data_IF_476158767992
#
_entry.id   IF_476158767992
#
_cell.length_a   1.000
_cell.length_b   1.000
_cell.length_c   1.000
_cell.angle_alpha   90.00
_cell.angle_beta   90.00
_cell.angle_gamma   90.00
#
_symmetry.space_group_name_H-M   'P 1'
#
loop_
_entity.id
_entity.type
_entity.pdbx_description
1 polymer ?
#
# COMPACT_ATOMS: atom_id res chain seq x y z
N UNK A 1 43.35 -5.50 27.39
CA UNK A 1 41.87 -5.07 27.25
C UNK A 1 41.28 -5.15 26.13
N UNK A 2 39.98 -5.99 25.46
CA UNK A 2 39.72 -6.02 24.85
C UNK A 2 38.41 -4.85 24.72
N UNK A 3 38.91 -3.88 23.98
CA UNK A 3 38.05 -2.66 23.44
C UNK A 3 36.57 -3.03 23.10
N UNK A 4 35.55 -2.80 24.55
CA UNK A 4 33.94 -3.07 23.84
C UNK A 4 33.94 -2.37 22.71
N UNK A 5 32.76 -3.12 21.88
CA UNK A 5 32.17 -2.05 20.85
C UNK A 5 31.24 -0.45 21.39
N UNK A 6 31.38 0.35 20.89
CA UNK A 6 30.48 1.35 21.32
C UNK A 6 29.79 1.33 20.50
N UNK A 7 27.91 0.59 21.19
CA UNK A 7 27.15 1.09 20.10
C UNK A 7 26.36 2.22 20.42
N UNK A 8 26.14 3.24 21.33
CA UNK A 8 26.13 4.68 21.20
C UNK A 8 26.68 5.46 20.54
N UNK A 9 28.00 5.27 20.02
CA UNK A 9 28.99 5.88 19.18
C UNK A 9 28.50 5.49 17.20
N UNK A 10 28.21 4.13 17.63
CA UNK A 10 27.77 3.76 16.37
C UNK A 10 26.38 3.68 15.54
N UNK A 11 25.43 4.25 16.47
CA UNK A 11 23.93 4.28 16.37
C UNK A 11 24.16 5.90 15.97
N UNK A 12 24.66 6.79 16.48
CA UNK A 12 24.96 8.45 16.08
C UNK A 12 25.69 8.54 14.79
N UNK A 13 26.51 8.17 14.41
CA UNK A 13 27.80 7.67 13.46
C UNK A 13 26.44 7.47 12.12
N UNK A 14 25.60 6.36 12.09
CA UNK A 14 24.74 5.51 11.08
C UNK A 14 23.27 6.40 11.03
N UNK A 15 22.68 7.11 11.90
CA UNK A 15 21.95 8.10 11.96
C UNK A 15 22.22 9.33 11.47
N UNK A 16 23.51 9.52 10.86
CA UNK A 16 24.63 10.78 10.55
C UNK A 16 24.72 10.28 8.70
N UNK A 17 24.09 9.42 8.64
CA UNK A 17 25.08 9.06 7.26
C UNK A 17 24.00 8.57 6.50
N UNK A 18 22.86 8.11 7.02
CA UNK A 18 21.89 7.52 6.59
C UNK A 18 20.97 8.94 6.82
N UNK A 19 20.12 9.09 5.50
CA UNK A 19 19.45 10.15 5.98
C UNK A 19 17.83 8.96 6.03
N UNK A 20 16.71 9.88 6.98
CA UNK A 20 15.33 8.95 7.16
C UNK A 20 15.88 7.48 7.67
N UNK A 21 17.13 6.89 8.12
CA UNK A 21 16.96 6.22 8.99
C UNK A 21 16.17 5.82 10.13
N UNK A 22 15.17 4.84 9.96
CA UNK A 22 14.29 5.12 11.59
C UNK A 22 15.03 3.40 12.08
N UNK A 23 14.97 4.42 13.39
CA UNK A 23 16.13 3.36 14.57
C UNK A 23 14.40 2.87 15.80
N UNK A 24 14.72 1.92 15.83
CA UNK A 24 13.72 1.20 17.43
C UNK A 24 12.84 0.69 16.31
N UNK A 25 11.79 -0.25 17.06
CA UNK A 25 10.72 -0.60 16.68
C UNK A 25 9.28 0.23 15.85
N UNK A 26 9.04 0.20 15.11
CA UNK A 26 8.02 0.71 14.68
C UNK A 26 6.60 -0.09 14.47
N UNK A 27 6.05 -0.43 15.24
CA UNK A 27 4.55 -0.71 15.82
C UNK A 27 3.39 -0.24 15.08
N UNK A 28 2.09 -0.78 14.59
CA UNK A 28 1.05 0.16 13.71
C UNK A 28 0.26 0.04 15.02
N UNK A 29 0.13 1.47 14.87
CA UNK A 29 -1.01 2.29 15.89
C UNK A 29 -2.38 2.35 15.20
N UNK A 30 -2.46 2.06 13.73
CA UNK A 30 -3.67 2.16 13.20
C UNK A 30 -3.54 1.21 12.21
N UNK A 31 -5.48 0.83 12.26
CA UNK A 31 -5.71 -0.45 11.35
C UNK A 31 -6.54 -0.58 10.75
N UNK A 32 -6.87 -1.01 9.46
CA UNK A 32 -8.29 -1.43 8.86
C UNK A 32 -8.61 -2.36 8.67
N UNK A 33 -9.73 -2.55 9.05
CA UNK A 33 -10.51 -3.71 9.56
C UNK A 33 -10.85 -4.52 7.58
N UNK A 34 -10.89 -5.74 7.36
CA UNK A 34 -10.77 -6.34 5.82
C UNK A 34 -11.95 -6.67 6.29
N UNK A 35 -13.09 -6.44 7.14
CA UNK A 35 -14.60 -6.52 7.15
C UNK A 35 -15.36 -8.11 7.49
N UNK A 36 -13.99 -8.75 7.91
CA UNK A 36 -13.82 -10.12 8.22
C UNK A 36 -13.28 -10.58 9.61
N UNK A 37 -13.76 -10.80 10.61
CA UNK A 37 -13.49 -10.80 12.08
C UNK A 37 -12.82 -11.95 12.19
N UNK A 38 -12.55 -13.05 11.71
CA UNK A 38 -11.80 -14.28 11.20
C UNK A 38 -10.32 -13.84 10.70
N UNK A 39 -10.70 -13.29 9.57
CA UNK A 39 -9.29 -12.96 9.66
C UNK A 39 -8.95 -11.51 9.64
N UNK A 40 -9.36 -10.61 10.15
CA UNK A 40 -9.12 -9.35 11.32
C UNK A 40 -7.78 -10.38 12.25
N UNK A 41 -8.79 -11.27 12.95
CA UNK A 41 -7.68 -12.30 14.37
C UNK A 41 -6.62 -12.88 13.94
N UNK A 42 -7.03 -13.11 12.78
CA UNK A 42 -5.75 -14.51 12.05
C UNK A 42 -4.58 -13.43 11.33
N UNK A 43 -4.50 -11.87 11.21
CA UNK A 43 -3.49 -11.10 10.98
C UNK A 43 -2.90 -10.43 12.26
N UNK A 44 -3.66 -9.85 12.78
CA UNK A 44 -3.35 -9.47 14.19
C UNK A 44 -3.29 -9.87 15.52
N UNK A 45 -4.44 -11.18 15.74
CA UNK A 45 -4.44 -11.18 17.05
C UNK A 45 -5.98 -10.54 17.88
N UNK A 46 -6.81 -9.46 16.92
CA UNK A 46 -7.69 -8.73 17.53
C UNK A 46 -8.62 -8.65 16.09
N UNK A 47 -10.01 -8.99 16.64
CA UNK A 47 -10.96 -9.45 15.76
C UNK A 47 -11.30 -7.68 15.27
N UNK A 48 -10.87 -6.82 15.26
CA UNK A 48 -11.67 -5.55 14.97
C UNK A 48 -10.23 -5.23 14.32
N UNK A 49 -9.09 -5.40 14.28
CA UNK A 49 -7.49 -5.03 13.52
C UNK A 49 -7.26 -5.77 12.17
N UNK A 50 -7.45 -5.27 11.06
CA UNK A 50 -7.11 -5.70 9.83
C UNK A 50 -5.41 -5.45 9.32
N UNK A 51 -5.59 -4.92 8.40
CA UNK A 51 -4.53 -4.39 7.87
C UNK A 51 -3.73 -3.15 8.28
N UNK A 52 -2.48 -3.32 8.76
CA UNK A 52 -1.59 -2.45 9.95
C UNK A 52 -1.33 -1.02 8.71
N UNK A 53 -1.79 0.21 9.07
CA UNK A 53 -1.40 1.55 8.76
C UNK A 53 0.06 1.56 8.89
N UNK A 54 0.92 2.23 7.75
CA UNK A 54 2.44 2.51 7.50
C UNK A 54 2.78 0.87 7.24
N UNK A 55 2.43 0.10 6.92
CA UNK A 55 3.29 -0.96 6.28
C UNK A 55 2.65 -1.39 5.23
N UNK A 56 3.13 -2.14 4.30
CA UNK A 56 3.16 -3.20 3.10
C UNK A 56 2.20 -4.36 3.11
N UNK A 57 0.65 -4.68 2.85
CA UNK A 57 0.45 -6.17 3.33
C UNK A 57 0.14 -6.62 1.54
N UNK A 58 0.63 -7.87 1.81
CA UNK A 58 0.44 -8.45 0.37
C UNK A 58 -0.87 -9.79 0.79
N UNK A 59 -2.15 -10.07 -0.43
CA UNK A 59 -2.47 -10.65 -0.61
C UNK A 59 -2.59 -11.71 -1.92
N UNK A 60 -2.19 -12.78 -1.25
CA UNK A 60 -1.85 -13.80 -2.26
C UNK A 60 -2.56 -15.23 -2.01
N UNK A 61 -2.50 -15.52 -3.41
CA UNK A 61 -3.86 -16.90 -3.34
C UNK A 61 -4.52 -16.94 -5.37
N UNK A 62 -5.09 -18.08 -5.45
CA UNK A 62 -5.39 -18.60 -7.09
C UNK A 62 -6.39 -17.81 -7.53
N UNK A 63 -6.36 -17.45 -8.77
CA UNK A 63 -7.37 -16.86 -9.55
C UNK A 63 -9.08 -17.02 -8.78
N UNK A 64 -10.04 -16.07 -8.80
CA UNK A 64 -11.42 -16.51 -8.00
C UNK A 64 -10.96 -16.65 -6.43
N UNK A 65 -10.17 -16.84 -5.69
CA UNK A 65 -9.85 -16.98 -4.92
C UNK A 65 -10.44 -15.53 -3.56
N UNK A 66 -11.10 -14.85 -4.12
CA UNK A 66 -11.28 -13.28 -3.33
C UNK A 66 -10.72 -12.39 -3.27
N UNK A 67 -9.81 -11.95 -3.38
CA UNK A 67 -8.28 -11.38 -3.31
C UNK A 67 -9.04 -9.83 -3.76
N UNK A 68 -9.23 -9.39 -4.67
CA UNK A 68 -10.01 -8.17 -5.22
C UNK A 68 -11.43 -7.70 -4.55
N UNK A 69 -12.16 -8.75 -3.86
CA UNK A 69 -13.22 -8.44 -3.16
C UNK A 69 -12.81 -7.88 -1.48
N UNK A 70 -11.90 -8.87 -1.30
CA UNK A 70 -11.25 -8.39 -0.06
C UNK A 70 -10.33 -6.73 0.06
N UNK A 71 -9.67 -6.75 -1.25
CA UNK A 71 -8.81 -5.48 -1.01
C UNK A 71 -9.14 -4.60 -1.73
N UNK A 72 -9.71 -4.63 -2.84
CA UNK A 72 -10.53 -3.42 -3.71
C UNK A 72 -12.21 -3.16 -3.43
N UNK A 73 -12.57 -4.36 -2.36
CA UNK A 73 -14.08 -3.93 -2.07
C UNK A 73 -14.12 -3.99 -0.12
N UNK A 74 -13.64 -4.96 0.24
CA UNK A 74 -14.01 -4.59 2.06
C UNK A 74 -12.98 -3.25 2.90
N UNK A 75 -11.63 -3.68 2.14
CA UNK A 75 -10.57 -2.95 2.78
C UNK A 75 -10.99 -1.34 2.60
N UNK A 76 -11.23 -1.12 1.30
CA UNK A 76 -11.56 0.54 0.14
C UNK A 76 -12.64 0.62 1.51
N UNK A 77 -13.75 0.35 1.39
CA UNK A 77 -15.10 0.51 2.18
C UNK A 77 -14.74 0.87 3.50
N UNK A 78 -13.92 -0.09 4.33
CA UNK A 78 -13.22 0.15 5.67
C UNK A 78 -12.20 1.20 6.19
N UNK A 79 -11.51 1.35 4.64
CA UNK A 79 -10.82 2.90 4.99
C UNK A 79 -11.23 4.05 4.73
N UNK A 80 -12.31 4.00 3.72
CA UNK A 80 -12.88 5.14 3.91
C UNK A 80 -13.94 5.22 4.85
N UNK A 81 -14.50 4.65 5.54
CA UNK A 81 -15.11 4.54 6.65
C UNK A 81 -14.52 5.24 8.06
N UNK A 82 -13.26 5.24 7.54
CA UNK A 82 -12.33 5.74 8.84
C UNK A 82 -11.47 7.47 8.25
N UNK A 83 -12.84 7.66 6.97
CA UNK A 83 -11.82 9.17 6.31
C UNK A 83 -10.51 9.04 5.96
N UNK A 84 -9.99 7.75 5.55
CA UNK A 84 -9.18 7.24 4.77
C UNK A 84 -8.92 7.77 3.01
N UNK A 85 -8.04 8.50 2.47
CA UNK A 85 -8.42 8.50 0.90
C UNK A 85 -7.78 7.33 0.16
N UNK A 86 -8.56 6.69 -0.55
CA UNK A 86 -7.69 5.48 -1.52
C UNK A 86 -7.36 6.19 -2.88
N UNK A 87 -6.26 5.50 -3.12
CA UNK A 87 -5.45 5.53 -4.73
C UNK A 87 -6.06 3.73 -4.78
N UNK A 88 -6.66 3.74 -5.76
CA UNK A 88 -6.32 2.40 -6.41
C UNK A 88 -5.44 1.93 -7.53
N UNK A 89 -4.60 1.33 -8.03
CA UNK A 89 -4.37 1.43 -9.05
C UNK A 89 -4.84 -0.21 -9.71
N UNK A 90 -5.44 -0.29 -10.49
CA UNK A 90 -5.81 -1.37 -11.38
C UNK A 90 -5.38 -1.66 -12.24
N UNK A 91 -4.52 -2.76 -12.56
CA UNK A 91 -3.64 -3.23 -13.76
C UNK A 91 -4.32 -3.74 -14.64
N UNK A 92 -5.46 -4.63 -14.35
CA UNK A 92 -6.38 -5.06 -15.42
C UNK A 92 -7.37 -4.33 -15.88
N UNK A 93 -7.51 -3.36 -15.62
CA UNK A 93 -8.69 -2.76 -15.21
C UNK A 93 -10.27 -3.54 -15.91
N UNK A 94 -10.48 -4.24 -14.67
CA UNK A 94 -11.39 -5.59 -14.50
C UNK A 94 -12.36 -4.87 -13.37
N UNK A 95 -11.68 -3.59 -12.61
CA UNK A 95 -12.44 -3.36 -11.35
C UNK A 95 -13.74 -2.05 -12.07
N UNK A 96 -14.85 -2.67 -12.06
CA UNK A 96 -15.70 -1.18 -12.53
C UNK A 96 -16.81 -0.42 -11.27
N UNK A 97 -17.16 0.64 -11.82
CA UNK A 97 -17.77 1.32 -10.86
C UNK A 97 -18.78 0.51 -9.70
N UNK A 98 -19.91 0.23 -10.79
CA UNK A 98 -20.72 -0.62 -10.16
C UNK A 98 -20.54 -1.49 -9.42
N UNK A 99 -19.25 -2.37 -9.58
CA UNK A 99 -19.40 -3.46 -8.53
C UNK A 99 -18.27 -2.74 -7.67
N UNK A 100 -17.76 -1.99 -7.09
CA UNK A 100 -17.11 -0.89 -6.32
C UNK A 100 -18.48 -0.79 -5.72
N UNK A 101 -19.55 0.25 -5.62
CA UNK A 101 -20.54 0.64 -4.99
C UNK A 101 -21.05 -0.38 -4.28
N UNK A 102 -21.26 -1.77 -5.34
CA UNK A 102 -22.32 -2.85 -4.68
C UNK A 102 -21.59 -2.72 -3.29
N UNK A 103 -20.50 -3.12 -3.18
CA UNK A 103 -19.83 -3.68 -2.23
C UNK A 103 -19.45 -2.17 -1.13
N UNK A 104 -20.25 -1.08 -0.83
CA UNK A 104 -20.02 -0.17 -0.21
C UNK A 104 -19.06 0.79 -0.75
N UNK A 105 -18.34 0.48 -1.08
CA UNK A 105 -17.12 1.63 -1.53
C UNK A 105 -17.76 3.03 -2.25
N UNK A 106 -17.42 3.89 -2.00
CA UNK A 106 -17.75 5.27 -1.85
C UNK A 106 -17.03 5.75 -3.53
N UNK A 107 -17.49 5.85 -4.23
CA UNK A 107 -16.61 6.54 -5.71
C UNK A 107 -16.52 7.94 -5.88
N UNK A 108 -16.83 8.72 -5.46
CA UNK A 108 -16.73 9.90 -5.43
C UNK A 108 -15.10 10.24 -5.66
N UNK A 109 -14.56 11.24 -6.19
CA UNK A 109 -13.53 11.22 -6.37
C UNK A 109 -12.52 12.57 -5.02
N UNK A 110 -13.19 13.18 -4.55
CA UNK A 110 -13.02 13.23 -2.95
C UNK A 110 -12.12 11.96 -2.03
N UNK A 111 -12.25 10.57 -2.37
CA UNK A 111 -12.67 9.79 -1.42
C UNK A 111 -11.73 8.31 -2.01
N UNK A 112 -11.83 8.61 -3.59
CA UNK A 112 -11.30 7.65 -4.17
C UNK A 112 -10.36 7.57 -5.73
N UNK A 113 -9.26 7.97 -5.36
CA UNK A 113 -9.17 7.85 -6.87
C UNK A 113 -8.26 6.84 -7.72
N UNK A 114 -9.08 6.45 -8.80
CA UNK A 114 -8.81 4.71 -9.37
C UNK A 114 -8.05 5.36 -10.74
N UNK A 115 -6.86 4.38 -10.75
CA UNK A 115 -5.63 4.88 -11.60
C UNK A 115 -5.79 3.06 -12.94
N UNK A 116 -5.80 3.23 -14.15
CA UNK A 116 -5.21 2.19 -15.16
C UNK A 116 -4.31 2.23 -15.57
N UNK A 117 -2.79 1.63 -15.03
CA UNK A 117 -1.57 1.16 -15.14
C UNK A 117 -1.01 -0.56 -15.21
N UNK A 118 -0.30 -0.52 -16.06
CA UNK A 118 -0.04 -1.64 -16.75
C UNK A 118 1.45 -1.76 -16.64
N UNK A 119 2.45 -0.77 -16.34
CA UNK A 119 3.85 -0.87 -15.90
C UNK A 119 4.14 -0.23 -14.68
N UNK A 120 5.13 -1.60 -14.39
CA UNK A 120 5.37 -1.48 -12.73
C UNK A 120 6.26 0.15 -12.79
N UNK A 121 7.09 0.84 -14.12
CA UNK A 121 7.75 1.48 -12.95
C UNK A 121 6.86 3.18 -13.70
N UNK A 122 5.34 3.10 -14.41
CA UNK A 122 4.35 3.82 -14.19
C UNK A 122 3.72 3.60 -12.52
N UNK A 123 3.61 2.97 -11.89
CA UNK A 123 2.96 2.44 -10.95
C UNK A 123 4.33 3.00 -9.86
N UNK A 124 5.49 2.63 -10.12
CA UNK A 124 6.35 3.67 -8.79
C UNK A 124 6.60 4.53 -9.26
N UNK A 125 6.41 5.42 -10.12
CA UNK A 125 6.45 6.73 -10.24
C UNK A 125 5.39 7.19 -9.51
N UNK A 126 4.34 6.86 -9.77
CA UNK A 126 2.45 7.90 -9.21
C UNK A 126 2.77 7.77 -7.69
N UNK A 127 3.34 6.70 -7.07
CA UNK A 127 3.99 6.59 -6.04
C UNK A 127 4.69 7.14 -5.52
N UNK A 128 5.70 7.21 -6.01
CA UNK A 128 6.85 8.38 -5.75
C UNK A 128 6.63 9.96 -5.75
N UNK A 129 5.78 10.01 -6.45
CA UNK A 129 5.57 12.10 -7.40
C UNK A 129 4.38 12.08 -5.67
N UNK A 130 3.84 11.47 -5.88
CA UNK A 130 2.46 11.27 -4.45
C UNK A 130 3.05 11.24 -3.04
N UNK A 131 4.04 10.56 -2.71
CA UNK A 131 4.59 10.45 -1.15
C UNK A 131 5.79 11.88 -1.41
N UNK A 132 6.32 12.42 -2.65
CA UNK A 132 6.74 13.80 -2.48
C UNK A 132 6.26 15.04 -2.39
N UNK A 133 4.71 15.33 -3.23
CA UNK A 133 4.11 16.01 -2.52
C UNK A 133 3.15 15.77 -1.44
N UNK A 134 3.02 14.71 -0.94
CA UNK A 134 2.38 14.39 0.57
C UNK A 134 3.17 15.01 1.28
N UNK A 135 4.71 14.79 1.62
CA UNK A 135 5.86 14.70 2.14
C UNK A 135 5.65 16.82 2.31
N UNK A 136 6.09 16.90 1.02
CA UNK A 136 6.26 19.06 0.83
C UNK A 136 5.14 19.09 1.70
N UNK A 137 3.62 18.86 1.11
CA UNK A 137 2.63 19.34 1.82
C UNK A 137 2.43 19.77 3.05
N UNK A 138 2.53 18.29 3.63
CA UNK A 138 2.76 18.30 5.45
C UNK A 138 4.10 18.50 6.07
N UNK A 139 4.57 18.96 5.49
CA UNK A 139 6.28 18.70 5.90
C UNK A 139 5.77 19.66 7.69
N UNK A 140 4.87 20.52 8.08
CA UNK A 140 5.34 21.35 9.31
C UNK A 140 4.37 20.51 10.13
N UNK A 141 3.02 19.52 10.00
CA UNK A 141 2.47 18.89 11.09
C UNK A 141 2.24 17.34 10.16
N UNK A 142 2.82 16.46 10.39
CA UNK A 142 2.85 15.02 9.75
C UNK A 142 1.87 14.53 10.72
N UNK A 143 1.63 14.61 12.30
CA UNK A 143 1.19 13.93 12.66
C UNK A 143 -1.02 14.13 12.43
N UNK A 144 -1.26 15.69 12.16
CA UNK A 144 -2.04 15.98 11.53
C UNK A 144 -2.30 15.31 10.20
N UNK A 145 -1.58 14.90 9.68
CA UNK A 145 -1.91 14.75 8.10
C UNK A 145 -2.73 13.93 7.66
N UNK A 146 -3.66 14.00 6.34
CA UNK A 146 -4.36 12.80 5.87
C UNK A 146 -4.15 11.60 5.46
N UNK A 147 -4.85 10.25 5.93
CA UNK A 147 -4.41 9.32 5.98
C UNK A 147 -4.79 8.92 4.68
N UNK A 148 -3.45 8.09 4.05
CA UNK A 148 -4.14 7.24 2.45
C UNK A 148 -3.49 6.17 2.28
N UNK A 149 -4.27 5.22 1.50
CA UNK A 149 -4.24 3.88 1.67
C UNK A 149 -4.11 3.76 0.16
N UNK A 150 -2.88 2.78 -0.72
CA UNK A 150 -2.67 2.57 -1.50
C UNK A 150 -3.40 1.27 -1.81
N UNK A 151 -3.94 0.52 -2.83
CA UNK A 151 -4.51 -0.60 -3.09
C UNK A 151 -4.03 -1.00 -4.79
N UNK A 152 -2.97 -2.33 -4.81
CA UNK A 152 -2.64 -2.44 -6.23
C UNK A 152 -3.25 -3.79 -6.51
N UNK A 153 -4.30 -3.48 -7.56
CA UNK A 153 -4.82 -4.95 -8.05
C UNK A 153 -4.68 -5.08 -9.53
N UNK A 154 -3.71 -5.72 -10.03
CA UNK A 154 -2.71 -6.84 -9.04
C UNK A 154 -1.56 -6.51 -9.71
N UNK A 155 -0.30 -6.83 -8.94
CA UNK A 155 1.14 -6.75 -8.82
C UNK A 155 1.76 -7.83 -10.05
N UNK A 156 0.80 -9.05 -10.25
CA UNK A 156 1.04 -10.07 -11.35
C UNK A 156 0.74 -9.47 -12.63
N UNK A 157 -0.03 -8.89 -12.96
CA UNK A 157 -0.16 -8.34 -14.06
C UNK A 157 0.46 -7.14 -14.71
N UNK A 158 1.63 -6.72 -14.14
CA UNK A 158 2.54 -5.38 -13.96
C UNK A 158 3.40 -5.62 -15.10
N UNK A 159 3.69 -5.31 -15.92
CA UNK A 159 4.37 -5.05 -17.19
C UNK A 159 5.99 -4.57 -16.95
N UNK A 160 7.22 -5.00 -16.87
CA UNK A 160 8.47 -4.59 -17.22
C UNK A 160 8.59 -3.91 -18.48
N UNK A 161 9.57 -2.96 -18.77
CA UNK A 161 10.29 -2.68 -20.31
C UNK A 161 10.82 -3.67 -20.38
N UNK A 162 11.30 -4.83 -20.14
CA UNK A 162 11.72 -5.79 -20.51
C UNK A 162 10.73 -7.13 -21.02
N UNK A 163 9.62 -7.47 -20.09
CA UNK A 163 8.47 -7.90 -20.58
C UNK A 163 7.94 -7.43 -22.45
N UNK A 164 7.93 -6.22 -21.94
CA UNK A 164 7.11 -5.59 -23.91
C UNK A 164 8.27 -5.88 -24.74
N UNK A 165 9.59 -5.79 -24.55
CA UNK A 165 10.78 -6.03 -25.30
C UNK A 165 10.72 -7.36 -26.05
N UNK A 166 10.55 -8.17 -25.09
CA UNK A 166 10.65 -10.15 -25.32
C UNK A 166 9.64 -10.47 -26.01
N UNK A 167 8.44 -9.58 -25.74
CA UNK A 167 7.03 -9.66 -26.89
C UNK A 167 7.40 -8.86 -27.80
N UNK A 168 7.86 -8.41 -28.11
CA UNK A 168 8.00 -7.71 -29.56
C UNK A 168 9.01 -8.55 -30.52
N UNK A 169 9.69 -9.06 -30.04
CA UNK A 169 10.78 -10.13 -30.45
C UNK A 169 10.61 -11.37 -30.72
N UNK A 170 9.10 -11.49 -30.02
CA UNK A 170 8.87 -12.64 -29.93
C UNK A 170 9.46 -14.16 -29.35
N UNK A 171 9.66 -13.80 -27.99
CA UNK A 171 10.74 -14.72 -27.58
C UNK A 171 9.99 -14.53 -25.83
N UNK A 172 8.46 -13.97 -26.01
CA UNK A 172 7.67 -14.41 -24.93
C UNK A 172 7.66 -16.31 -24.89
N UNK A 173 7.56 -17.23 -23.56
CA UNK A 173 7.15 -18.32 -23.60
C UNK A 173 6.24 -18.13 -22.82
#
# INVERSE_FOLDING_TARGET
MTKVFDVTKFRKSITKSIQGLGIGFNDPTDWISTGNYALNYLISGDFNKGIPLGKVSVLAGESGAGKSYIASGNIIKNAQDQGIFVILIDSENALDEAWLQALGVDTDEKKLLKLSLSMIDDVAKTVSEFMKSYKDEHAENREGAPKVLFVIDSLGMLLTPTDVDQFEKGEMK
#
